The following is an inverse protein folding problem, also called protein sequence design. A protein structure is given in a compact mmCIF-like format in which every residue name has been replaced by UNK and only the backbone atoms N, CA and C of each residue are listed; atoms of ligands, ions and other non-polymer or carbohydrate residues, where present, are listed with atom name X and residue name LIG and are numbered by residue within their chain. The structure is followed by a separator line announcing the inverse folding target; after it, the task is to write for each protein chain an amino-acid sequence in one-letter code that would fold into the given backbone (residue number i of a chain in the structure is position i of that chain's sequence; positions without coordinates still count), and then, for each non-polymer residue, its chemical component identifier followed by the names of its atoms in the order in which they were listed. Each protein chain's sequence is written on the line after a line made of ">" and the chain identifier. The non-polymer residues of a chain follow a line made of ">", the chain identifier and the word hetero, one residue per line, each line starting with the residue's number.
data_IF_263174167962
#
_entry.id   IF_263174167962
#
_cell.length_a   1.000
_cell.length_b   1.000
_cell.length_c   1.000
_cell.angle_alpha   90.00
_cell.angle_beta   90.00
_cell.angle_gamma   90.00
#
_symmetry.space_group_name_H-M   'P 1'
#
loop_
_entity.id
_entity.type
_entity.pdbx_description
1 polymer ?
#
# COMPACT_ATOMS: atom_id res chain seq x y z
N UNK A 1 -22.09 -1.66 -3.33
CA UNK A 1 -21.49 -1.19 -2.63
C UNK A 1 -20.00 -1.56 -3.02
N UNK A 2 -18.96 -0.42 -3.53
CA UNK A 2 -17.76 -1.63 -3.75
C UNK A 2 -16.55 -1.88 -2.97
N UNK A 3 -17.17 -2.53 -2.00
CA UNK A 3 -15.99 -3.25 -1.09
C UNK A 3 -15.03 -4.05 -1.61
N UNK A 4 -14.05 -4.32 -0.91
CA UNK A 4 -12.34 -4.47 -1.10
C UNK A 4 -12.93 -6.22 -1.55
N UNK A 5 -11.90 -6.98 -2.42
CA UNK A 5 -11.89 -8.12 -3.14
C UNK A 5 -10.59 -8.59 -2.87
N UNK A 6 -10.40 -9.72 -1.96
CA UNK A 6 -8.95 -9.74 -2.46
C UNK A 6 -9.06 -10.58 -3.99
N UNK A 7 -9.79 -11.68 -4.52
CA UNK A 7 -9.49 -11.74 -5.89
C UNK A 7 -9.09 -10.60 -7.07
N UNK A 8 -9.38 -9.68 -6.38
CA UNK A 8 -9.96 -8.10 -7.60
C UNK A 8 -8.29 -7.47 -7.12
N UNK A 9 -8.00 -7.77 -5.95
CA UNK A 9 -6.97 -6.77 -5.43
C UNK A 9 -5.46 -6.59 -5.74
N UNK A 10 -4.65 -5.99 -6.34
CA UNK A 10 -3.06 -5.81 -5.82
C UNK A 10 -3.21 -4.60 -4.59
N UNK A 11 -2.12 -5.10 -3.92
CA UNK A 11 -1.29 -4.28 -2.72
C UNK A 11 -0.33 -3.27 -3.52
N UNK A 12 -0.19 -2.58 -3.13
CA UNK A 12 0.69 -1.53 -4.11
C UNK A 12 2.01 -0.61 -2.69
N UNK A 13 2.87 -0.80 -2.15
CA UNK A 13 3.28 -0.61 -0.98
C UNK A 13 4.77 0.55 -1.62
N UNK A 14 4.07 2.06 -1.11
CA UNK A 14 5.35 3.16 -1.20
C UNK A 14 6.26 3.61 -0.55
N UNK A 15 7.14 3.21 -0.71
CA UNK A 15 8.65 3.96 -0.13
C UNK A 15 8.95 4.23 1.32
N UNK A 16 8.34 2.33 1.82
CA UNK A 16 8.49 2.29 3.22
C UNK A 16 10.36 1.59 3.32
N UNK A 17 10.66 3.26 3.49
CA UNK A 17 12.54 2.64 3.46
C UNK A 17 13.02 3.42 4.96
N UNK A 18 14.44 2.58 5.26
CA UNK A 18 15.36 2.84 6.51
C UNK A 18 15.60 4.10 6.81
N UNK A 19 15.98 5.38 5.97
CA UNK A 19 15.80 6.45 5.95
C UNK A 19 14.89 7.35 5.97
N UNK A 20 13.56 6.83 5.20
CA UNK A 20 12.27 7.54 5.25
C UNK A 20 11.64 7.70 6.21
N UNK A 21 11.17 6.17 6.45
CA UNK A 21 10.79 6.01 8.41
C UNK A 21 11.50 6.41 9.52
N UNK A 22 12.72 6.65 9.18
CA UNK A 22 13.73 6.91 10.24
C UNK A 22 13.46 8.74 10.55
N UNK A 23 12.39 9.11 9.48
CA UNK A 23 12.48 10.49 10.26
C UNK A 23 11.02 11.02 10.54
N UNK A 24 10.12 9.74 10.81
CA UNK A 24 8.75 9.86 11.06
C UNK A 24 8.57 9.33 12.69
N UNK A 25 7.17 9.17 13.05
CA UNK A 25 6.97 8.37 14.22
C UNK A 25 6.93 6.53 13.38
N UNK A 26 8.33 5.92 14.35
CA UNK A 26 8.40 4.63 13.06
C UNK A 26 7.30 3.59 13.32
N UNK A 27 6.86 3.46 14.86
CA UNK A 27 6.66 2.17 14.96
C UNK A 27 4.89 2.13 13.90
N UNK A 28 4.18 2.92 14.12
CA UNK A 28 3.10 2.61 13.83
C UNK A 28 2.71 2.28 12.12
N UNK A 29 3.48 3.05 11.64
CA UNK A 29 3.26 2.94 9.89
C UNK A 29 4.04 1.86 9.19
N UNK A 30 4.89 1.04 10.10
CA UNK A 30 6.02 -0.02 9.58
C UNK A 30 5.06 -1.50 10.54
N UNK A 31 4.52 -0.74 11.72
CA UNK A 31 3.75 -2.26 11.80
C UNK A 31 1.86 -2.39 11.49
N UNK A 32 1.46 -1.57 10.62
CA UNK A 32 0.27 -1.21 10.24
C UNK A 32 0.93 -1.85 8.45
N UNK A 33 2.00 -1.65 8.04
CA UNK A 33 2.19 -1.87 6.41
C UNK A 33 2.45 -3.40 7.07
N UNK A 34 3.52 -4.26 8.07
CA UNK A 34 3.73 -5.55 8.17
C UNK A 34 1.78 -6.25 7.69
N UNK A 35 0.72 -5.75 8.84
CA UNK A 35 -0.42 -6.51 8.75
C UNK A 35 -0.72 -6.39 7.77
N UNK A 36 -0.85 -5.32 6.97
CA UNK A 36 -1.29 -5.31 5.34
C UNK A 36 -0.51 -6.41 4.52
N UNK A 37 0.68 -6.18 4.78
CA UNK A 37 1.69 -7.41 3.64
C UNK A 37 1.18 -8.95 4.29
N UNK A 38 1.43 -8.93 5.55
CA UNK A 38 1.04 -10.37 5.96
C UNK A 38 -0.38 -10.76 5.66
N UNK A 39 -1.37 -10.11 5.27
CA UNK A 39 -2.65 -10.42 5.06
C UNK A 39 -2.72 -10.55 3.62
N UNK A 40 -2.23 -10.21 2.76
CA UNK A 40 -2.24 -10.18 1.77
C UNK A 40 -1.18 -11.68 1.09
N UNK A 41 0.29 -11.69 1.61
CA UNK A 41 0.73 -13.26 1.73
C UNK A 41 -0.53 -14.28 2.14
N UNK A 42 -1.17 -14.07 2.98
CA UNK A 42 -1.87 -15.43 3.49
C UNK A 42 -3.44 -15.56 2.67
N UNK A 43 -3.72 -14.68 2.10
CA UNK A 43 -4.74 -14.29 0.81
C UNK A 43 -4.28 -14.65 -0.68
N UNK A 44 -3.02 -15.18 -0.95
CA UNK A 44 -2.76 -14.95 -1.90
C UNK A 44 -2.79 -13.79 -3.26
N UNK A 45 -2.66 -13.09 -2.42
CA UNK A 45 -3.12 -11.02 -3.18
C UNK A 45 -1.39 -10.59 -3.49
N UNK A 46 -1.32 -10.49 -4.77
CA UNK A 46 -0.21 -10.10 -4.99
C UNK A 46 -0.01 -8.65 -4.86
N UNK A 47 1.64 -8.56 -4.06
CA UNK A 47 2.08 -6.95 -3.88
C UNK A 47 3.38 -6.78 -5.02
N UNK A 48 3.49 -5.37 -5.18
CA UNK A 48 4.61 -4.49 -5.41
C UNK A 48 4.85 -3.73 -4.82
N UNK A 49 6.05 -3.48 -4.09
CA UNK A 49 6.90 -2.34 -3.46
C UNK A 49 7.87 -1.00 -4.34
N UNK A 50 7.77 -0.43 -3.77
CA UNK A 50 8.69 0.92 -4.40
C UNK A 50 9.61 1.23 -3.65
N UNK A 51 10.99 1.23 -4.54
CA UNK A 51 11.61 1.88 -3.15
C UNK A 51 12.33 3.39 -4.01
N UNK A 52 12.11 4.32 -3.14
CA UNK A 52 12.16 5.80 -4.39
C UNK A 52 14.08 5.78 -3.42
N UNK A 53 14.80 6.17 -5.37
CA UNK A 53 15.93 6.33 -5.13
C UNK A 53 16.98 5.56 -4.01
N UNK A 54 17.22 4.33 -3.76
CA UNK A 54 17.46 3.50 -2.76
C UNK A 54 19.22 3.63 -2.16
N UNK A 55 19.97 4.29 -2.95
CA UNK A 55 21.27 4.51 -2.74
C UNK A 55 21.20 5.63 -1.98
N UNK A 56 20.37 6.31 -2.15
CA UNK A 56 20.01 7.32 -0.88
C UNK A 56 19.45 7.34 0.34
N UNK A 57 18.00 6.84 0.48
CA UNK A 57 17.31 6.50 1.25
C UNK A 57 17.31 5.32 1.98
N UNK A 58 18.31 4.22 1.49
CA UNK A 58 17.98 3.01 1.77
C UNK A 58 17.11 2.01 1.34
N UNK A 59 17.21 0.67 1.96
CA UNK A 59 15.94 -0.55 1.23
C UNK A 59 14.44 -0.13 2.34
N UNK A 60 13.48 -1.00 1.90
CA UNK A 60 12.70 -1.10 2.50
C UNK A 60 13.26 -1.67 3.52
N UNK A 61 12.25 -1.41 4.40
CA UNK A 61 12.34 -2.12 6.05
C UNK A 61 12.44 -3.33 6.47
N UNK A 62 13.43 -3.53 6.98
CA UNK A 62 13.32 -5.32 7.28
C UNK A 62 11.91 -5.82 7.97
N UNK A 63 11.75 -5.48 8.85
CA UNK A 63 10.32 -5.89 9.47
C UNK A 63 9.26 -5.83 8.23
N UNK A 64 8.95 -5.00 7.21
CA UNK A 64 8.14 -5.26 6.09
C UNK A 64 8.60 -6.66 5.36
N UNK A 65 9.93 -6.15 5.05
CA UNK A 65 10.85 -7.00 3.43
C UNK A 65 10.64 -8.56 3.86
N UNK A 66 10.77 -9.03 5.78
CA UNK A 66 10.58 -10.73 5.89
C UNK A 66 8.73 -10.66 6.28
N UNK A 67 7.50 -10.35 5.56
CA UNK A 67 6.68 -10.66 5.73
C UNK A 67 5.90 -10.65 3.79
N UNK A 68 6.31 -10.27 3.41
CA UNK A 68 6.15 -10.20 1.34
C UNK A 68 6.04 -11.48 1.15
N UNK A 69 4.99 -11.92 -0.03
CA UNK A 69 5.25 -12.46 -0.53
C UNK A 69 6.38 -13.10 -1.44
N UNK A 70 6.95 -14.29 -1.32
CA UNK A 70 8.26 -14.84 -2.45
C UNK A 70 8.15 -13.84 -3.59
N UNK A 71 7.31 -13.71 -4.35
CA UNK A 71 6.93 -13.09 -5.90
C UNK A 71 6.58 -11.54 -5.76
N UNK A 72 7.40 -11.01 -4.50
CA UNK A 72 6.92 -9.62 -4.00
C UNK A 72 8.22 -8.83 -5.22
N UNK A 73 7.56 -8.37 -6.47
CA UNK A 73 8.25 -7.16 -7.27
C UNK A 73 9.03 -5.84 -6.92
N UNK A 74 10.50 -5.59 -5.97
CA UNK A 74 11.00 -3.84 -6.04
C UNK A 74 11.31 -3.43 -7.15
N UNK A 75 10.70 -2.05 -7.05
CA UNK A 75 10.99 -1.87 -8.32
C UNK A 75 11.41 -0.41 -7.80
N UNK A 76 12.88 0.09 -8.33
CA UNK A 76 13.46 1.39 -7.68
C UNK A 76 12.63 2.56 -8.63
N UNK A 77 12.56 3.56 -8.14
CA UNK A 77 12.30 4.74 -9.14
C UNK A 77 12.71 6.13 -8.54
N UNK A 78 12.60 7.06 -8.84
CA UNK A 78 13.31 8.06 -8.74
C UNK A 78 12.10 9.21 -8.76
N UNK A 79 10.80 8.71 -10.23
CA UNK A 79 9.85 10.04 -9.82
C UNK A 79 8.94 9.80 -8.52
N UNK A 80 8.06 10.80 -8.26
CA UNK A 80 7.27 10.50 -6.95
C UNK A 80 6.25 10.00 -7.35
N UNK A 81 5.57 10.20 -8.32
CA UNK A 81 4.27 9.02 -9.19
C UNK A 81 4.84 8.14 -9.32
N UNK A 82 4.97 6.70 -8.77
CA UNK A 82 5.26 5.69 -9.65
C UNK A 82 4.85 4.98 -10.86
N UNK A 83 3.76 5.51 -11.71
CA UNK A 83 3.44 4.75 -12.99
C UNK A 83 4.36 6.14 -13.96
N UNK A 84 5.11 6.79 -13.56
CA UNK A 84 6.32 7.56 -14.54
C UNK A 84 7.45 6.70 -14.73
N UNK A 85 7.73 5.75 -14.35
CA UNK A 85 8.67 4.58 -13.74
C UNK A 85 8.29 4.01 -15.07
N UNK A 86 9.67 3.71 -15.99
CA UNK A 86 9.40 2.76 -17.10
C UNK A 86 8.88 0.98 -17.35
N UNK A 87 7.36 0.88 -17.70
CA UNK A 87 7.11 -0.34 -17.55
C UNK A 87 6.34 -0.37 -16.04
N UNK A 88 6.47 0.56 -15.50
CA UNK A 88 5.46 0.35 -14.31
C UNK A 88 3.73 0.12 -14.14
N UNK A 89 3.24 0.89 -15.59
CA UNK A 89 2.21 1.05 -15.85
C UNK A 89 1.55 -0.23 -16.40
N UNK A 90 2.57 -1.13 -17.41
CA UNK A 90 2.58 -2.67 -17.91
C UNK A 90 2.73 -3.56 -16.63
N UNK A 91 3.34 -3.29 -15.59
CA UNK A 91 3.55 -4.50 -14.70
C UNK A 91 2.31 -4.50 -13.83
N UNK A 92 1.47 -3.43 -13.54
CA UNK A 92 0.60 -3.27 -12.62
C UNK A 92 -0.66 -3.84 -13.76
N UNK A 93 -0.81 -3.50 -14.87
CA UNK A 93 -2.41 -4.16 -15.75
C UNK A 93 -1.71 -5.84 -15.73
N UNK A 94 -0.77 -6.47 -16.08
CA UNK A 94 -0.06 -7.33 -16.11
C UNK A 94 -0.54 -8.28 -15.11
N UNK A 95 -1.05 -7.74 -13.79
CA UNK A 95 -1.49 -8.46 -12.48
C UNK A 95 -3.15 -8.85 -12.93
N UNK A 96 -3.85 -8.44 -13.70
CA UNK A 96 -5.50 -8.31 -14.32
C UNK A 96 -6.13 -7.87 -13.22
N UNK A 97 -5.70 -6.79 -12.04
CA UNK A 97 -6.30 -6.89 -11.21
C UNK A 97 -7.67 -5.06 -11.41
N UNK A 98 -8.26 -4.99 -10.67
CA UNK A 98 -8.95 -3.72 -10.94
C UNK A 98 -9.00 -2.72 -9.41
N UNK A 99 -8.86 -3.73 -7.95
CA UNK A 99 -8.73 -2.76 -7.04
C UNK A 99 -7.38 -2.32 -6.73
N UNK A 100 -6.97 -1.27 -6.49
CA UNK A 100 -5.25 -1.17 -6.08
C UNK A 100 -5.48 -0.62 -4.61
N UNK A 101 -4.70 -1.36 -3.87
CA UNK A 101 -4.81 -1.14 -2.25
C UNK A 101 -3.40 -0.28 -2.31
N UNK A 102 -3.21 1.17 -2.21
CA UNK A 102 -1.82 1.69 -1.66
C UNK A 102 -1.93 2.47 -0.47
N UNK A 103 -0.62 2.46 0.30
CA UNK A 103 -0.27 2.64 1.15
C UNK A 103 1.38 3.11 1.00
N UNK A 104 1.65 4.11 2.49
CA UNK A 104 2.92 4.17 2.41
C UNK A 104 3.58 5.74 2.96
N UNK A 105 4.89 5.98 2.22
CA UNK A 105 5.54 7.51 2.52
C UNK A 105 5.90 7.85 1.43
N UNK A 106 5.75 9.45 1.24
CA UNK A 106 4.98 10.24 2.02
C UNK A 106 3.37 10.26 1.48
N UNK A 107 2.34 10.55 2.67
CA UNK A 107 1.19 10.28 2.34
C UNK A 107 1.03 11.50 1.01
N UNK A 108 1.32 12.57 1.42
CA UNK A 108 1.10 14.15 0.43
C UNK A 108 2.05 13.95 -1.26
N UNK A 109 2.74 13.30 -1.18
CA UNK A 109 3.60 13.14 -1.95
C UNK A 109 3.79 12.30 -2.91
N UNK A 110 4.69 11.26 -2.84
CA UNK A 110 4.79 9.59 -3.61
C UNK A 110 2.96 8.78 -3.39
N UNK A 111 2.53 8.39 -2.60
CA UNK A 111 1.36 7.73 -2.35
C UNK A 111 0.37 9.11 -2.79
N UNK A 112 -0.14 9.89 -2.95
CA UNK A 112 -0.72 10.74 -3.21
C UNK A 112 -0.79 10.93 -4.99
N UNK A 113 0.67 11.36 -5.43
CA UNK A 113 0.70 11.48 -6.84
C UNK A 113 0.51 9.90 -7.34
N UNK A 114 1.04 8.63 -6.88
CA UNK A 114 0.88 7.54 -7.66
C UNK A 114 -0.83 7.50 -7.57
N UNK A 115 -1.49 7.58 -6.56
CA UNK A 115 -2.97 6.97 -6.45
C UNK A 115 -4.11 8.33 -7.36
N UNK A 116 -3.62 9.13 -7.79
CA UNK A 116 -4.04 10.25 -8.84
C UNK A 116 -3.95 9.28 -9.56
N UNK A 117 -2.72 8.92 -10.75
CA UNK A 117 -2.19 8.53 -11.34
C UNK A 117 -3.24 7.06 -11.79
N UNK A 118 -3.38 6.34 -10.87
CA UNK A 118 -3.62 5.32 -11.00
C UNK A 118 -5.12 5.13 -11.63
N UNK A 119 -6.34 6.28 -10.64
CA UNK A 119 -7.33 6.80 -10.68
C UNK A 119 -7.96 7.21 -12.30
N UNK A 120 -6.29 7.95 -12.79
CA UNK A 120 -6.98 7.84 -14.45
C UNK A 120 -6.46 7.38 -15.25
N UNK A 121 -5.89 5.95 -14.86
CA UNK A 121 -5.43 4.52 -15.81
C UNK A 121 -7.20 3.51 -15.41
N UNK A 122 -8.17 4.47 -14.61
CA UNK A 122 -9.25 3.56 -14.22
C UNK A 122 -9.18 2.70 -13.32
N UNK A 123 -8.25 2.63 -12.62
CA UNK A 123 -8.33 1.80 -11.68
C UNK A 123 -9.27 1.81 -10.19
N UNK A 124 -10.08 1.18 -9.44
CA UNK A 124 -10.65 1.06 -8.28
C UNK A 124 -9.40 1.19 -7.31
N UNK A 125 -9.16 2.76 -6.30
CA UNK A 125 -8.23 3.04 -5.51
C UNK A 125 -8.28 2.97 -4.27
N UNK A 126 -8.08 2.05 -3.01
CA UNK A 126 -8.16 2.10 -1.81
C UNK A 126 -6.89 2.53 -1.63
N UNK A 127 -6.72 3.91 -0.34
CA UNK A 127 -5.99 4.26 0.55
C UNK A 127 -5.64 3.77 2.11
N UNK A 128 -4.99 2.97 2.31
CA UNK A 128 -4.84 2.55 4.00
C UNK A 128 -4.23 3.60 4.96
N UNK A 129 -5.17 4.51 5.15
CA UNK A 129 -4.96 5.80 5.60
C UNK A 129 -3.80 5.48 6.55
N UNK A 130 -4.09 4.14 7.92
CA UNK A 130 -2.95 4.39 8.99
C UNK A 130 -1.62 3.48 8.84
N UNK A 131 -1.90 2.98 7.39
CA UNK A 131 -0.47 2.53 7.01
C UNK A 131 -0.19 3.71 6.39
N UNK A 132 -0.01 4.50 6.68
CA UNK A 132 0.53 6.03 5.67
C UNK A 132 1.16 6.97 6.34
N UNK A 133 2.14 7.59 6.34
CA UNK A 133 2.79 8.39 6.76
C UNK A 133 3.47 9.86 6.13
N UNK A 134 3.18 10.97 6.58
CA UNK A 134 4.02 11.89 5.91
C UNK A 134 4.87 13.05 7.10
N UNK A 135 5.79 13.62 7.11
CA UNK A 135 6.95 13.98 8.04
C UNK A 135 6.21 14.81 8.89
N UNK A 136 5.28 15.41 9.15
CA UNK A 136 3.91 15.85 10.01
C UNK A 136 2.40 15.71 9.87
N UNK A 137 1.83 15.92 10.80
CA UNK A 137 0.38 15.71 10.47
C UNK A 137 -0.49 16.80 9.80
N UNK A 138 0.00 17.68 9.28
CA UNK A 138 -0.51 18.76 8.36
C UNK A 138 -0.40 18.08 7.30
N UNK A 139 1.04 17.95 6.56
CA UNK A 139 0.99 17.35 5.07
C UNK A 139 0.38 15.76 4.91
N UNK A 140 0.26 14.87 5.81
CA UNK A 140 -0.45 13.70 6.30
C UNK A 140 -1.90 14.02 5.80
N UNK A 141 -2.78 15.31 6.71
CA UNK A 141 -4.18 15.82 6.24
C UNK A 141 -4.29 15.68 5.11
N UNK A 142 -3.63 16.84 4.73
CA UNK A 142 -3.81 16.97 3.17
C UNK A 142 -4.00 15.69 2.30
N UNK A 143 -2.52 15.44 1.92
CA UNK A 143 -2.46 14.21 1.25
C UNK A 143 -4.10 13.55 1.16
N UNK A 144 -4.40 13.05 2.16
CA UNK A 144 -6.09 12.21 2.28
C UNK A 144 -6.74 12.73 1.84
N UNK A 145 -6.96 14.25 2.54
CA UNK A 145 -8.28 15.17 2.19
C UNK A 145 -7.92 15.05 0.57
N UNK A 146 -6.92 15.68 -0.09
CA UNK A 146 -6.82 15.33 -1.76
C UNK A 146 -7.39 13.96 -2.39
N UNK A 147 -6.42 13.27 -2.07
CA UNK A 147 -6.98 11.72 -2.03
C UNK A 147 -8.48 11.68 -2.01
N UNK A 148 -9.07 11.56 -1.36
CA UNK A 148 -10.73 11.77 -0.80
C UNK A 148 -11.14 12.20 -1.86
N UNK A 149 -11.08 13.55 -2.15
CA UNK A 149 -11.71 14.88 -3.31
C UNK A 149 -11.26 13.94 -4.72
N UNK A 150 -10.19 13.77 -4.89
CA UNK A 150 -10.40 12.82 -6.19
C UNK A 150 -10.67 11.90 -6.44
N UNK A 151 -11.34 11.00 -5.46
CA UNK A 151 -12.45 9.95 -5.70
C UNK A 151 -11.46 8.70 -5.36
N UNK A 152 -10.24 8.56 -4.59
CA UNK A 152 -9.54 7.53 -3.74
C UNK A 152 -10.20 7.21 -2.74
N UNK A 153 -11.05 6.19 -2.79
CA UNK A 153 -11.58 5.65 -1.11
C UNK A 153 -10.76 5.09 0.21
N UNK A 154 -10.63 5.88 0.72
CA UNK A 154 -10.17 5.91 2.25
C UNK A 154 -10.49 4.97 3.31
N UNK A 155 -9.91 3.91 3.55
CA UNK A 155 -10.07 2.90 4.21
C UNK A 155 -8.81 2.84 5.37
N UNK A 156 -8.91 1.89 6.21
CA UNK A 156 -7.72 1.46 7.29
C UNK A 156 -7.52 -0.34 7.26
N UNK A 157 -6.29 -0.69 7.76
CA UNK A 157 -6.03 -1.88 7.69
C UNK A 157 -6.85 -2.88 8.71
N UNK A 158 -7.98 -2.34 9.25
CA UNK A 158 -8.89 -3.76 9.95
C UNK A 158 -10.19 -3.61 8.72
N UNK A 159 -10.30 -2.46 8.15
CA UNK A 159 -11.26 -2.46 7.67
C UNK A 159 -10.98 -3.41 6.04
N UNK A 160 -9.78 -3.35 5.95
CA UNK A 160 -9.31 -3.78 4.43
C UNK A 160 -9.13 -5.48 4.86
N UNK A 161 -8.62 -5.71 5.74
CA UNK A 161 -8.67 -7.23 6.07
C UNK A 161 -9.84 -7.71 5.94
N UNK A 162 -10.98 -7.49 6.78
CA UNK A 162 -11.98 -8.09 6.84
C UNK A 162 -13.03 -7.98 5.72
N UNK A 163 -13.00 -6.59 4.89
CA UNK A 163 -13.55 -6.82 3.47
C UNK A 163 -12.69 -8.00 2.63
N UNK A 164 -11.20 -8.11 2.97
CA UNK A 164 -11.02 -9.59 2.31
C UNK A 164 -11.07 -10.82 2.65
N UNK A 165 -11.79 -10.85 3.99
CA UNK A 165 -12.37 -12.26 4.26
C UNK A 165 -13.94 -12.16 4.16
N UNK A 166 -14.10 -11.32 3.71
CA UNK A 166 -16.34 -11.53 3.46
C UNK A 166 -16.52 -12.12 4.60
N UNK A 167 -15.95 -13.18 5.61
CA UNK A 167 -16.47 -13.67 6.61
C UNK A 167 -15.84 -14.60 7.62
N UNK A 168 -16.54 -14.87 8.56
CA UNK A 168 -15.92 -15.68 9.81
C UNK A 168 -15.44 -17.39 9.02
N UNK A 169 -16.37 -17.81 8.22
CA UNK A 169 -15.88 -19.00 7.10
C UNK A 169 -14.80 -19.59 6.30
N UNK A 170 -13.99 -18.11 6.16
CA UNK A 170 -12.91 -18.15 5.27
C UNK A 170 -11.80 -18.94 5.92
N UNK A 171 -11.59 -19.74 5.21
CA UNK A 171 -10.41 -20.79 5.63
C UNK A 171 -8.77 -20.16 6.30
N UNK A 172 -9.22 -18.49 5.94
CA UNK A 172 -7.41 -18.11 6.61
C UNK A 172 -8.35 -16.55 7.46
N UNK A 173 -9.60 -16.93 8.13
CA UNK A 173 -10.45 -15.91 9.22
C UNK A 173 -8.99 -16.00 10.51
N UNK A 174 -8.77 -17.35 10.81
CA UNK A 174 -7.79 -17.36 12.11
C UNK A 174 -6.60 -16.80 11.93
N UNK A 175 -6.14 -17.03 10.79
CA UNK A 175 -4.25 -16.23 10.66
C UNK A 175 -4.19 -14.80 10.04
N UNK A 176 -5.33 -14.50 9.50
CA UNK A 176 -6.01 -12.75 9.54
C UNK A 176 -6.38 -12.19 10.47
N UNK A 177 -6.92 -12.52 11.02
CA UNK A 177 -7.47 -12.26 12.32
C UNK A 177 -6.44 -12.00 13.81
N UNK A 178 -6.01 -13.07 13.69
CA UNK A 178 -4.31 -12.76 14.75
C UNK A 178 -3.51 -11.78 14.37
N UNK A 179 -3.52 -11.05 12.90
CA UNK A 179 -2.74 -9.65 13.04
C UNK A 179 -3.20 -8.47 13.24
N UNK A 180 -4.33 -8.74 13.84
CA UNK A 180 -5.13 -7.13 13.99
C UNK A 180 -5.37 -7.44 16.13
N UNK A 181 -4.75 -8.43 16.84
CA UNK A 181 -5.80 -8.89 17.95
C UNK A 181 -4.64 -8.02 19.30
#
# INVERSE_FOLDING_TARGET
>A
MNTLNAENSLVLIIDIQERLVGALDKDIVVSKAVKVASAAKALSIPVVVTEQYPKGLGNTVEPLKAVLPENTEIVEKTSFNALLEDGMKERIASYGKKQIVIFGIETHICVHQTAAALLEEGYDVYVIKDACASRNKYEFKQGIEAMQQNGVKVSCVEIALFEWLKGAKNPKFKEVQALIK
#
